data_IF_951131983126
#
_entry.id   IF_951131983126
#
_cell.length_a   1.000
_cell.length_b   1.000
_cell.length_c   1.000
_cell.angle_alpha   90.00
_cell.angle_beta   90.00
_cell.angle_gamma   90.00
#
_symmetry.space_group_name_H-M   'P 1'
#
loop_
_entity.id
_entity.type
_entity.pdbx_description
1 polymer ?
#
# COMPACT_ATOMS: atom_id res chain seq x y z
N UNK A 1 11.62 -24.95 -1.70
CA UNK A 1 10.07 -24.78 -0.41
C UNK A 1 10.56 -24.04 0.40
N UNK A 2 11.97 -24.01 1.02
CA UNK A 2 12.14 -22.26 2.23
C UNK A 2 12.01 -21.09 1.61
N UNK A 3 13.03 -21.27 0.62
CA UNK A 3 12.93 -19.71 0.60
C UNK A 3 11.64 -18.78 0.45
N UNK A 4 10.53 -19.52 -0.10
CA UNK A 4 9.13 -18.76 -0.44
C UNK A 4 8.48 -18.88 0.93
N UNK A 5 8.71 -19.71 1.87
CA UNK A 5 8.31 -19.50 3.78
C UNK A 5 8.65 -18.03 4.06
N UNK A 6 10.29 -17.96 4.28
CA UNK A 6 10.69 -16.95 4.32
C UNK A 6 10.31 -15.51 3.60
N UNK A 7 10.39 -15.26 2.60
CA UNK A 7 9.61 -14.31 1.76
C UNK A 7 8.14 -13.81 2.35
N UNK A 8 7.63 -14.70 2.50
CA UNK A 8 6.42 -14.77 3.26
C UNK A 8 6.55 -14.21 4.37
N UNK A 9 7.41 -14.46 5.22
CA UNK A 9 7.50 -14.39 6.49
C UNK A 9 7.71 -12.75 6.82
N UNK A 10 8.89 -12.19 6.21
CA UNK A 10 9.05 -10.93 5.79
C UNK A 10 7.94 -9.84 5.43
N UNK A 11 7.50 -10.33 4.37
CA UNK A 11 6.15 -9.49 3.69
C UNK A 11 5.31 -9.44 4.72
N UNK A 12 5.11 -10.42 6.00
CA UNK A 12 4.00 -10.55 6.96
C UNK A 12 4.12 -9.58 7.50
N UNK A 13 5.48 -9.51 8.02
CA UNK A 13 6.40 -8.65 9.36
C UNK A 13 6.11 -7.26 9.12
N UNK A 14 7.03 -7.07 7.55
CA UNK A 14 6.28 -5.32 7.45
C UNK A 14 5.55 -5.07 7.08
N UNK A 15 3.99 -5.85 6.92
CA UNK A 15 2.58 -5.32 6.96
C UNK A 15 2.45 -5.06 8.34
N UNK A 16 2.91 -5.72 9.55
CA UNK A 16 2.23 -5.70 10.58
C UNK A 16 3.07 -4.87 11.32
N UNK A 17 4.59 -4.29 10.66
CA UNK A 17 5.13 -3.40 11.16
C UNK A 17 4.33 -1.75 10.57
N UNK A 18 3.83 -1.79 9.14
CA UNK A 18 3.08 -0.91 8.82
C UNK A 18 1.52 -0.46 9.78
N UNK A 19 1.20 -1.81 9.80
CA UNK A 19 0.11 -1.60 10.52
C UNK A 19 0.12 -1.01 12.00
N UNK A 20 0.77 -1.66 12.76
CA UNK A 20 0.91 -0.85 14.09
C UNK A 20 1.48 0.55 14.30
N UNK A 21 2.20 0.80 13.69
CA UNK A 21 2.81 2.18 13.13
C UNK A 21 1.26 2.96 12.51
N UNK A 22 1.00 2.54 11.73
CA UNK A 22 -0.61 3.69 11.34
C UNK A 22 -1.49 3.52 12.90
N UNK A 23 -1.79 2.56 13.48
CA UNK A 23 -2.69 2.73 14.75
C UNK A 23 -1.89 3.42 15.85
N UNK A 24 -0.43 3.58 15.85
CA UNK A 24 0.17 4.45 17.15
C UNK A 24 -0.35 6.00 16.58
N UNK A 25 0.27 6.19 15.09
CA UNK A 25 -0.19 7.68 14.71
C UNK A 25 -1.27 8.07 14.67
N UNK A 26 -2.86 7.21 14.46
CA UNK A 26 -4.20 7.62 14.79
C UNK A 26 -4.37 7.53 16.10
N UNK A 27 -3.81 6.78 17.00
CA UNK A 27 -4.02 6.81 18.50
C UNK A 27 -3.41 8.13 19.04
N UNK A 28 -2.05 8.66 18.59
CA UNK A 28 -1.31 9.71 19.14
C UNK A 28 -2.04 11.12 18.47
N UNK A 29 -2.43 10.78 17.42
CA UNK A 29 -3.28 12.22 17.24
C UNK A 29 -4.31 12.46 17.66
N UNK A 30 -5.16 10.97 18.41
CA UNK A 30 -6.38 11.61 18.75
C UNK A 30 -5.99 11.94 20.34
N UNK A 31 -4.91 11.34 21.31
CA UNK A 31 -4.83 11.52 22.00
C UNK A 31 -4.62 13.07 22.44
N UNK A 32 -3.90 13.59 21.35
CA UNK A 32 -3.10 15.25 21.19
C UNK A 32 -4.14 15.95 21.30
N UNK A 33 -5.05 15.64 20.48
CA UNK A 33 -6.15 16.64 20.09
C UNK A 33 -7.11 16.49 20.98
N UNK A 34 -7.82 15.21 21.44
CA UNK A 34 -9.35 15.18 22.04
C UNK A 34 -8.81 14.79 23.60
N UNK A 35 -7.88 13.95 23.93
CA UNK A 35 -7.77 13.33 25.18
C UNK A 35 -6.76 14.83 26.19
N UNK A 36 -5.96 15.38 25.32
CA UNK A 36 -5.78 16.91 26.07
C UNK A 36 -6.93 17.84 26.17
N UNK A 37 -7.55 17.44 25.97
CA UNK A 37 -8.95 18.68 26.15
C UNK A 37 -9.46 18.29 27.56
N UNK A 38 -10.36 16.87 27.32
CA UNK A 38 -11.26 16.46 28.37
C UNK A 38 -10.38 14.71 28.64
N UNK A 39 -9.93 14.23 29.32
CA UNK A 39 -9.42 13.07 30.06
C UNK A 39 -10.62 12.34 30.28
N UNK A 40 -11.84 12.49 30.87
CA UNK A 40 -12.93 12.00 30.98
C UNK A 40 -13.92 11.27 29.87
N UNK A 41 -13.80 11.99 28.81
CA UNK A 41 -14.42 11.94 27.53
C UNK A 41 -12.94 10.32 26.81
N UNK A 42 -11.76 10.58 26.84
CA UNK A 42 -10.94 9.63 26.85
C UNK A 42 -11.04 8.11 27.20
N UNK A 43 -11.24 8.26 28.74
CA UNK A 43 -11.74 6.80 29.04
C UNK A 43 -13.31 6.38 28.49
N UNK A 44 -13.98 6.94 28.44
CA UNK A 44 -15.39 6.78 27.78
C UNK A 44 -14.86 6.42 26.12
N UNK A 45 -14.93 6.96 25.51
CA UNK A 45 -14.25 6.62 24.02
C UNK A 45 -13.33 5.98 23.54
N UNK A 46 -12.35 4.97 24.58
CA UNK A 46 -11.11 4.75 24.32
C UNK A 46 -11.28 3.54 23.42
N UNK A 47 -12.90 2.67 23.61
CA UNK A 47 -12.55 1.46 22.96
C UNK A 47 -13.30 1.92 21.42
N UNK A 48 -14.15 2.86 21.11
CA UNK A 48 -14.63 3.24 20.10
C UNK A 48 -13.33 3.55 19.41
N UNK A 49 -12.26 4.88 19.54
CA UNK A 49 -11.21 4.74 18.99
C UNK A 49 -10.22 4.04 18.71
N UNK A 50 -10.36 3.11 19.78
CA UNK A 50 -9.44 1.98 19.29
C UNK A 50 -9.45 1.16 18.00
N UNK A 51 -11.20 1.09 18.06
CA UNK A 51 -11.99 -0.11 16.68
C UNK A 51 -11.41 1.30 15.31
N UNK A 52 -12.03 2.35 15.72
CA UNK A 52 -11.63 3.43 14.45
C UNK A 52 -10.30 3.61 14.01
N UNK A 53 -9.45 3.37 14.75
CA UNK A 53 -8.22 3.29 14.73
C UNK A 53 -7.37 2.51 13.81
N UNK A 54 -7.58 1.49 14.26
CA UNK A 54 -7.53 0.04 13.71
C UNK A 54 -7.91 0.14 12.31
N UNK A 55 -9.33 0.51 11.82
CA UNK A 55 -10.14 0.26 10.96
C UNK A 55 -9.76 1.27 9.92
N UNK A 56 -9.25 2.33 10.34
CA UNK A 56 -8.71 3.86 9.51
C UNK A 56 -7.16 2.66 9.12
N UNK A 57 -6.37 2.53 9.69
CA UNK A 57 -4.91 1.80 9.52
C UNK A 57 -5.31 1.18 8.38
N UNK A 58 -6.29 -0.25 7.98
CA UNK A 58 -6.26 -1.25 7.58
C UNK A 58 -7.09 -0.54 6.02
N UNK A 59 -7.42 0.72 5.86
CA UNK A 59 -8.55 1.73 4.55
C UNK A 59 -6.88 2.23 4.46
N UNK A 60 -5.95 2.83 5.33
CA UNK A 60 -4.62 3.28 5.05
C UNK A 60 -3.74 2.61 3.95
N UNK A 61 -4.16 1.26 4.66
CA UNK A 61 -3.05 0.34 4.02
C UNK A 61 -3.97 -0.44 2.56
N UNK A 62 -5.00 -0.48 2.51
CA UNK A 62 -5.27 -0.50 1.44
C UNK A 62 -5.72 0.33 0.07
N UNK A 63 -5.85 1.40 0.21
CA UNK A 63 -5.43 2.43 -0.35
C UNK A 63 -4.03 2.52 -0.87
N UNK A 64 -3.22 2.62 -0.11
CA UNK A 64 -1.79 2.57 -0.42
C UNK A 64 -1.51 1.54 -1.70
N UNK A 65 -2.45 0.48 -1.60
CA UNK A 65 -2.08 -0.61 -2.33
C UNK A 65 -2.66 -0.45 -3.90
N UNK A 66 -3.83 -0.31 -3.47
CA UNK A 66 -4.73 0.67 -5.14
C UNK A 66 -3.34 1.42 -5.69
N UNK A 67 -2.83 2.25 -4.86
CA UNK A 67 -2.38 3.52 -5.99
C UNK A 67 -1.12 2.83 -6.21
N UNK A 68 -0.49 2.14 -5.65
CA UNK A 68 0.47 1.27 -5.98
C UNK A 68 0.18 0.39 -7.36
N UNK A 69 -0.81 0.22 -7.32
CA UNK A 69 -1.28 -0.87 -8.34
C UNK A 69 -1.60 0.06 -9.96
N UNK A 70 -2.27 1.26 -9.68
CA UNK A 70 -2.69 2.13 -10.82
C UNK A 70 -1.65 2.44 -11.50
N UNK A 71 -0.19 2.60 -10.50
CA UNK A 71 1.25 3.43 -10.85
C UNK A 71 1.54 2.09 -11.36
N UNK A 72 1.66 0.92 -11.34
CA UNK A 72 2.25 -0.48 -11.98
C UNK A 72 1.43 -0.82 -13.08
N UNK A 73 0.42 -0.78 -13.05
CA UNK A 73 -0.64 -0.42 -14.50
C UNK A 73 0.15 0.45 -15.69
N UNK A 74 0.46 1.02 -15.40
CA UNK A 74 0.88 2.28 -16.16
C UNK A 74 2.43 1.79 -16.78
N UNK A 75 3.28 2.04 -15.79
CA UNK A 75 4.32 1.24 -15.91
C UNK A 75 4.26 0.08 -17.13
N UNK A 76 3.30 -1.04 -16.82
CA UNK A 76 3.12 -2.77 -17.35
C UNK A 76 2.49 -1.93 -18.84
N UNK A 77 1.86 -1.36 -19.10
CA UNK A 77 1.14 -0.82 -20.27
C UNK A 77 2.10 -0.30 -21.21
N UNK A 78 3.17 0.60 -20.44
CA UNK A 78 4.03 1.52 -20.99
C UNK A 78 5.37 0.34 -21.74
N UNK A 79 5.38 -0.36 -21.16
CA UNK A 79 6.43 -1.77 -21.28
C UNK A 79 6.22 -2.30 -22.46
N UNK A 80 5.04 -3.10 -22.30
CA UNK A 80 4.36 -4.14 -22.78
C UNK A 80 4.21 -3.12 -24.34
N UNK A 81 3.73 -1.72 -24.64
CA UNK A 81 3.63 -0.79 -25.67
C UNK A 81 4.52 -0.44 -26.07
N UNK A 82 5.89 -0.50 -25.47
CA UNK A 82 7.23 0.00 -26.31
C UNK A 82 7.80 -1.27 -26.79
N UNK A 83 7.57 -2.99 -26.50
CA UNK A 83 8.22 -3.80 -27.03
C UNK A 83 7.34 -4.04 -27.91
N UNK A 84 6.12 -3.98 -28.12
CA UNK A 84 5.24 -4.13 -29.36
C UNK A 84 5.68 -3.30 -30.50
N UNK A 85 6.19 -2.00 -29.96
CA UNK A 85 6.69 -1.24 -31.00
C UNK A 85 7.96 -1.72 -31.29
N UNK A 86 8.95 -2.04 -30.84
CA UNK A 86 9.74 -2.55 -31.42
C UNK A 86 9.98 -3.57 -31.95
N UNK A 87 8.90 -4.40 -31.57
CA UNK A 87 8.80 -5.89 -32.66
C UNK A 87 8.53 -5.49 -33.90
N UNK A 88 7.28 -4.62 -34.17
CA UNK A 88 6.98 -3.92 -35.36
C UNK A 88 7.70 -3.41 -36.40
N UNK A 89 8.34 -2.27 -35.80
CA UNK A 89 9.98 -1.84 -36.28
C UNK A 89 10.59 -2.74 -36.85
N UNK A 90 10.90 -3.72 -36.11
CA UNK A 90 12.05 -4.31 -36.75
C UNK A 90 11.54 -5.36 -37.58
N UNK A 91 10.19 -5.89 -37.69
CA UNK A 91 9.79 -6.64 -38.86
C UNK A 91 9.47 -5.84 -40.10
N UNK A 92 9.26 -4.55 -39.99
CA UNK A 92 8.96 -3.64 -40.78
C UNK A 92 10.31 -3.58 -41.71
N UNK A 93 11.12 -3.62 -40.66
CA UNK A 93 12.88 -3.16 -41.51
C UNK A 93 13.24 -4.13 -42.09
N UNK A 94 12.89 -5.35 -41.98
CA UNK A 94 13.28 -6.48 -42.86
C UNK A 94 12.73 -7.00 -43.60
N UNK A 95 11.22 -6.69 -43.79
CA UNK A 95 10.27 -6.93 -44.49
C UNK A 95 10.02 -5.92 -45.90
N UNK A 96 11.16 -4.87 -46.08
CA UNK A 96 11.09 -4.30 -47.34
C UNK A 96 12.54 -5.12 -48.06
N UNK A 97 12.16 -5.14 -49.09
CA UNK A 97 13.38 -5.56 -50.10
C UNK A 97 14.30 -4.69 -50.78
N UNK A 98 15.21 -4.30 -50.06
CA UNK A 98 16.22 -3.33 -50.82
C UNK A 98 15.87 -3.35 -52.51
#
# INVERSE_FOLDING_TARGET
>A
MQESATILQYVVEGLLMLYNWLVYIVRYTLEVTVFKENPGLAQKYADAIGILSSITAIYLILVFFETAKKILKVVLVLGWGLLILAIVLGYIHTSLPR
#
